data_IF_223506383381
#
_entry.id   IF_223506383381
#
_cell.length_a   1.000
_cell.length_b   1.000
_cell.length_c   1.000
_cell.angle_alpha   90.00
_cell.angle_beta   90.00
_cell.angle_gamma   90.00
#
_symmetry.space_group_name_H-M   'P 1'
#
loop_
_entity.id
_entity.type
_entity.pdbx_description
1 polymer ?
#
# COMPACT_ATOMS: atom_id res chain seq x y z
N UNK A 1 25.10 -25.17 -10.27
CA UNK A 1 24.32 -24.33 -11.67
C UNK A 1 23.18 -25.19 -12.00
N UNK A 2 22.34 -23.80 -10.49
CA UNK A 2 21.14 -24.49 -10.26
C UNK A 2 20.18 -24.45 -11.35
N UNK A 3 18.95 -25.46 -11.79
CA UNK A 3 18.56 -25.21 -13.25
C UNK A 3 16.90 -24.68 -12.32
N UNK A 4 17.13 -23.11 -13.37
CA UNK A 4 16.07 -22.31 -12.91
C UNK A 4 14.73 -22.92 -13.73
N UNK A 5 13.77 -23.41 -12.56
CA UNK A 5 12.56 -23.93 -13.44
C UNK A 5 11.86 -22.58 -12.84
N UNK A 6 11.18 -22.32 -14.24
CA UNK A 6 10.00 -20.72 -14.84
C UNK A 6 8.89 -21.44 -14.03
N UNK A 7 8.54 -21.10 -12.78
CA UNK A 7 7.31 -21.76 -12.25
C UNK A 7 6.16 -20.27 -12.53
N UNK A 8 5.19 -20.73 -13.39
CA UNK A 8 4.00 -19.62 -13.16
C UNK A 8 3.30 -19.90 -11.87
N UNK A 9 3.90 -18.59 -11.33
CA UNK A 9 3.24 -18.40 -10.29
C UNK A 9 1.93 -17.35 -9.97
N UNK A 10 0.82 -17.60 -9.45
CA UNK A 10 -0.14 -16.56 -8.76
C UNK A 10 0.61 -15.91 -7.96
N UNK A 11 0.16 -14.57 -7.81
CA UNK A 11 0.50 -13.70 -6.66
C UNK A 11 0.36 -14.74 -4.83
N UNK A 12 -1.18 -15.78 -5.27
CA UNK A 12 -2.03 -15.94 -3.96
C UNK A 12 -0.37 -17.41 -3.97
N UNK A 13 0.34 -17.80 -4.98
CA UNK A 13 0.80 -19.68 -4.56
C UNK A 13 2.10 -19.10 -3.74
N UNK A 14 2.48 -17.67 -4.65
CA UNK A 14 4.19 -17.10 -3.93
C UNK A 14 4.17 -17.02 -2.18
N UNK A 15 2.94 -16.32 -2.22
CA UNK A 15 3.07 -16.18 -0.80
C UNK A 15 2.73 -17.05 0.50
N UNK A 16 2.12 -18.48 0.11
CA UNK A 16 2.22 -19.48 1.07
C UNK A 16 3.52 -20.21 1.37
N UNK A 17 4.22 -19.90 -0.02
CA UNK A 17 5.83 -20.57 -0.16
C UNK A 17 6.70 -19.62 0.74
N UNK A 18 6.67 -18.24 0.43
CA UNK A 18 7.82 -17.57 0.95
C UNK A 18 7.36 -16.80 2.86
N UNK A 19 6.36 -16.50 2.40
CA UNK A 19 5.94 -15.91 4.06
C UNK A 19 5.69 -17.43 5.39
N UNK A 20 5.42 -18.23 4.89
CA UNK A 20 5.37 -19.51 5.78
C UNK A 20 3.72 -19.18 6.67
N UNK A 21 4.52 -19.23 8.20
CA UNK A 21 3.81 -19.24 9.23
C UNK A 21 3.30 -17.50 9.80
N UNK A 22 4.31 -17.16 9.31
CA UNK A 22 4.14 -15.67 9.57
C UNK A 22 2.96 -14.40 8.81
N UNK A 23 2.60 -15.54 7.86
CA UNK A 23 1.02 -15.02 7.18
C UNK A 23 0.02 -15.10 8.42
N UNK A 24 0.29 -15.15 9.65
CA UNK A 24 -0.85 -14.78 10.93
C UNK A 24 -0.56 -13.80 11.15
N UNK A 25 0.93 -13.10 11.26
CA UNK A 25 1.38 -12.06 12.08
C UNK A 25 0.69 -10.41 10.84
N UNK A 26 0.03 -10.69 9.87
CA UNK A 26 0.32 -9.71 8.44
C UNK A 26 -1.52 -9.71 8.04
N UNK A 27 -2.38 -9.12 8.17
CA UNK A 27 -3.42 -8.79 7.27
C UNK A 27 -3.61 -9.26 6.10
N UNK A 28 -4.33 -10.42 5.64
CA UNK A 28 -4.49 -10.93 3.83
C UNK A 28 -4.02 -10.10 2.55
N UNK A 29 -5.26 -8.65 3.55
CA UNK A 29 -4.99 -8.14 2.49
C UNK A 29 -4.06 -6.69 1.94
N UNK A 30 -3.01 -6.87 3.00
CA UNK A 30 -1.67 -5.94 3.45
C UNK A 30 -0.79 -6.84 2.37
N UNK A 31 -1.25 -8.28 2.57
CA UNK A 31 -0.18 -9.04 1.97
C UNK A 31 -0.64 -9.02 0.23
N UNK A 32 -1.48 -8.90 -0.01
CA UNK A 32 -2.22 -8.73 -1.49
C UNK A 32 -1.73 -7.69 -2.08
N UNK A 33 -1.72 -6.47 -1.65
CA UNK A 33 -1.31 -5.61 -2.32
C UNK A 33 0.14 -5.41 -1.74
N UNK A 34 0.57 -5.49 -1.11
CA UNK A 34 2.09 -5.93 -1.27
C UNK A 34 2.73 -6.42 -2.08
N UNK A 35 1.73 -7.89 -2.91
CA UNK A 35 2.50 -8.63 -3.68
C UNK A 35 1.70 -7.91 -5.36
N UNK A 36 1.05 -6.90 -5.05
CA UNK A 36 0.62 -6.63 -6.49
C UNK A 36 1.90 -5.02 -6.84
N UNK A 37 1.93 -4.27 -6.16
CA UNK A 37 2.88 -3.73 -5.69
C UNK A 37 4.62 -4.23 -6.46
N UNK A 38 4.79 -5.32 -6.52
CA UNK A 38 6.21 -5.89 -6.51
C UNK A 38 6.02 -6.58 -7.99
N UNK A 39 4.92 -6.92 -8.36
CA UNK A 39 4.75 -7.63 -9.85
C UNK A 39 4.69 -6.71 -10.43
N UNK A 40 3.87 -5.13 -10.27
CA UNK A 40 4.23 -3.98 -11.03
C UNK A 40 5.30 -3.35 -11.04
N UNK A 41 6.43 -3.52 -9.90
CA UNK A 41 7.52 -3.16 -10.08
C UNK A 41 8.31 -3.71 -11.19
N UNK A 42 8.04 -5.28 -11.32
CA UNK A 42 8.99 -6.01 -12.39
C UNK A 42 7.67 -5.97 -13.76
N UNK A 43 7.11 -6.21 -13.92
CA UNK A 43 6.24 -5.65 -15.36
C UNK A 43 6.47 -4.36 -16.11
N UNK A 44 5.77 -3.67 -14.87
CA UNK A 44 6.24 -2.05 -15.64
C UNK A 44 7.34 -1.15 -16.20
N UNK A 45 7.69 -1.46 -14.99
CA UNK A 45 9.16 -0.69 -14.85
C UNK A 45 10.59 -1.38 -15.63
N UNK A 46 10.06 -2.89 -15.28
CA UNK A 46 11.80 -3.43 -15.82
C UNK A 46 11.31 -4.68 -17.34
N UNK A 47 10.26 -4.21 -17.50
CA UNK A 47 9.77 -5.25 -18.62
C UNK A 47 10.35 -6.62 -18.33
N UNK A 48 10.05 -7.01 -17.31
CA UNK A 48 10.77 -8.68 -17.09
C UNK A 48 9.65 -9.16 -16.70
N UNK A 49 9.55 -10.47 -17.83
CA UNK A 49 8.21 -11.57 -17.67
C UNK A 49 8.75 -13.07 -16.52
N UNK A 50 9.90 -12.61 -16.00
CA UNK A 50 10.47 -13.26 -15.00
C UNK A 50 11.35 -13.21 -14.16
N UNK A 51 11.65 -13.42 -12.85
CA UNK A 51 12.47 -12.83 -11.84
C UNK A 51 13.21 -13.99 -10.93
N UNK A 52 14.25 -13.30 -10.26
CA UNK A 52 14.88 -14.75 -9.47
C UNK A 52 14.03 -14.56 -8.01
N UNK A 53 14.14 -15.22 -7.32
CA UNK A 53 13.35 -15.57 -5.86
C UNK A 53 13.90 -14.65 -4.58
N UNK A 54 15.34 -14.34 -5.28
CA UNK A 54 16.24 -13.25 -4.28
C UNK A 54 15.36 -11.80 -4.58
N UNK A 55 15.64 -11.66 -5.64
CA UNK A 55 15.04 -10.33 -6.44
C UNK A 55 13.34 -9.92 -6.33
N UNK A 56 12.41 -11.07 -6.18
CA UNK A 56 11.49 -10.86 -5.66
C UNK A 56 11.15 -10.84 -4.14
N UNK A 57 11.74 -11.96 -3.25
CA UNK A 57 12.16 -12.03 -1.63
C UNK A 57 12.41 -10.49 -1.38
N UNK A 58 13.68 -9.90 -1.74
CA UNK A 58 13.75 -8.10 -1.57
C UNK A 58 13.11 -7.37 -2.02
N UNK A 59 12.18 -7.30 -3.11
CA UNK A 59 11.50 -6.32 -3.72
C UNK A 59 10.21 -6.10 -2.46
N UNK A 60 9.33 -7.50 -2.18
CA UNK A 60 8.42 -7.83 -1.38
C UNK A 60 8.79 -7.82 -0.05
N UNK A 61 10.06 -7.89 0.69
CA UNK A 61 11.05 -7.04 2.11
C UNK A 61 10.46 -5.54 1.76
N UNK A 62 11.09 -5.10 0.50
CA UNK A 62 10.97 -3.43 0.75
C UNK A 62 9.56 -2.65 0.95
N UNK A 63 8.60 -3.57 -0.01
CA UNK A 63 7.25 -3.35 0.22
C UNK A 63 6.38 -3.55 1.68
N UNK A 64 7.10 -4.09 2.19
CA UNK A 64 6.53 -4.50 3.87
C UNK A 64 6.84 -3.57 4.21
N UNK A 65 8.55 -2.99 4.45
CA UNK A 65 8.51 -2.14 4.75
C UNK A 65 7.81 -0.49 4.68
N UNK A 66 7.80 -0.85 3.68
CA UNK A 66 6.75 0.40 3.47
C UNK A 66 5.58 -0.10 4.60
N UNK A 67 4.61 -0.80 4.12
CA UNK A 67 3.63 -1.19 5.46
C UNK A 67 4.54 -1.08 6.68
N UNK A 68 5.32 -1.23 7.55
CA UNK A 68 6.11 -0.72 8.18
C UNK A 68 6.28 -1.85 9.29
N UNK A 69 6.58 -2.79 8.45
CA UNK A 69 6.78 -4.24 8.85
C UNK A 69 8.62 -3.76 9.09
N UNK A 70 9.32 -4.67 10.15
CA UNK A 70 10.43 -4.26 10.53
C UNK A 70 11.28 -5.65 9.68
N UNK A 71 11.47 -5.64 8.62
CA UNK A 71 12.02 -6.22 7.62
C UNK A 71 13.49 -6.13 7.57
N UNK A 72 14.48 -7.01 8.12
CA UNK A 72 16.29 -6.98 8.04
C UNK A 72 16.57 -7.58 6.49
N UNK A 73 17.51 -7.14 5.83
CA UNK A 73 18.16 -7.89 4.95
C UNK A 73 19.17 -8.14 5.27
N UNK A 74 20.05 -9.14 4.61
CA UNK A 74 21.95 -9.80 5.18
C UNK A 74 22.28 -8.13 3.81
N UNK A 75 21.71 -8.39 2.55
CA UNK A 75 22.80 -6.89 2.10
C UNK A 75 21.40 -5.74 1.47
N UNK A 76 21.52 -4.76 1.67
CA UNK A 76 20.73 -3.87 0.98
C UNK A 76 20.09 -4.03 -0.01
N UNK A 77 19.50 -4.11 -0.69
CA UNK A 77 18.21 -4.91 -2.33
C UNK A 77 18.92 -3.70 -2.99
N UNK A 78 19.63 -3.72 -3.83
CA UNK A 78 19.15 -2.60 -4.89
C UNK A 78 17.99 -2.43 -5.94
N UNK A 79 16.64 -2.61 -5.17
CA UNK A 79 15.90 -2.34 -5.70
C UNK A 79 14.97 -0.97 -5.52
N UNK A 80 14.76 -0.56 -6.48
CA UNK A 80 13.69 1.26 -6.68
C UNK A 80 12.91 0.91 -6.88
N UNK A 81 12.22 0.55 -5.68
CA UNK A 81 10.76 1.10 -5.62
C UNK A 81 10.13 2.55 -5.17
N UNK A 82 9.34 2.89 -6.24
CA UNK A 82 8.81 4.46 -6.12
C UNK A 82 7.87 4.31 -5.15
N UNK A 83 8.01 4.81 -3.84
CA UNK A 83 6.73 4.85 -2.75
C UNK A 83 6.73 6.62 -2.65
N UNK A 84 5.02 6.54 -3.01
CA UNK A 84 4.86 7.87 -2.32
C UNK A 84 3.80 7.66 -1.17
N UNK A 85 4.29 8.29 0.07
CA UNK A 85 3.80 8.63 1.16
C UNK A 85 3.23 10.19 1.24
N UNK A 86 2.21 9.74 1.80
CA UNK A 86 1.00 10.88 2.01
C UNK A 86 0.35 10.43 3.86
N UNK A 87 0.43 12.16 4.56
CA UNK A 87 0.23 12.01 5.89
C UNK A 87 -1.35 12.34 5.95
N UNK A 88 -2.07 11.82 6.52
CA UNK A 88 -3.51 11.83 6.82
C UNK A 88 -3.94 12.88 7.40
N UNK A 89 -3.02 12.64 9.11
CA UNK A 89 -3.55 13.45 9.31
C UNK A 89 -3.26 15.21 9.00
N UNK A 90 -2.18 15.45 8.81
CA UNK A 90 -2.05 16.83 7.53
C UNK A 90 -3.33 17.07 6.61
N UNK A 91 -3.85 16.34 5.82
CA UNK A 91 -5.01 16.38 4.75
C UNK A 91 -6.36 16.86 5.99
N UNK A 92 -6.17 15.98 7.32
CA UNK A 92 -7.45 16.48 7.75
C UNK A 92 -6.95 18.27 8.50
N UNK A 93 -6.00 18.56 8.65
CA UNK A 93 -5.61 19.82 9.33
C UNK A 93 -6.04 20.80 8.37
N UNK A 94 -5.74 20.45 7.42
CA UNK A 94 -5.86 21.57 6.05
C UNK A 94 -7.44 21.71 5.58
N UNK A 95 -8.30 20.81 6.26
CA UNK A 95 -9.67 21.08 5.45
C UNK A 95 -10.52 21.51 6.75
N UNK A 96 -10.10 21.80 7.42
CA UNK A 96 -10.75 22.82 9.11
C UNK A 96 -12.03 23.66 8.53
N UNK A 97 -13.34 23.70 9.10
CA UNK A 97 -14.30 24.06 8.69
C UNK A 97 -15.89 23.69 8.46
N UNK A 98 -16.87 24.27 8.35
CA UNK A 98 -17.99 23.26 8.47
C UNK A 98 -19.15 22.58 7.42
N UNK A 99 -17.77 21.96 6.22
CA UNK A 99 -18.29 21.00 5.87
C UNK A 99 -17.48 20.11 5.06
N UNK A 100 -16.70 19.65 6.97
CA UNK A 100 -15.48 19.18 6.84
C UNK A 100 -15.62 17.31 6.24
N UNK A 101 -16.76 17.05 6.02
CA UNK A 101 -15.95 15.70 5.56
C UNK A 101 -16.11 15.20 4.24
N UNK A 102 -17.19 16.56 3.81
CA UNK A 102 -17.33 16.58 1.91
C UNK A 102 -15.53 16.82 1.26
N UNK A 103 -15.25 17.98 2.00
CA UNK A 103 -14.26 18.37 1.76
C UNK A 103 -12.41 18.00 1.77
N UNK A 104 -13.22 16.81 2.74
CA UNK A 104 -11.91 16.02 2.58
C UNK A 104 -11.83 15.06 1.94
N UNK A 105 -13.11 14.30 1.58
CA UNK A 105 -12.95 13.12 0.54
C UNK A 105 -12.48 13.76 -0.79
N UNK A 106 -13.02 14.88 -0.94
CA UNK A 106 -12.24 15.85 -2.28
C UNK A 106 -11.21 16.02 -2.66
N UNK A 107 -10.72 16.60 -0.83
CA UNK A 107 -8.67 16.70 -1.43
C UNK A 107 -7.96 14.77 -0.62
N UNK A 108 -8.83 14.06 -0.52
CA UNK A 108 -8.42 12.57 -0.59
C UNK A 108 -8.07 12.26 -2.29
N UNK A 109 -9.41 12.53 -3.03
CA UNK A 109 -9.57 12.23 -4.09
C UNK A 109 -8.10 12.71 -5.09
N UNK A 110 -8.17 14.12 -4.60
CA UNK A 110 -6.93 14.97 -5.32
C UNK A 110 -5.58 14.76 -4.99
N UNK A 111 -5.35 14.03 -3.84
CA UNK A 111 -3.95 13.58 -3.14
C UNK A 111 -3.53 12.22 -4.04
N UNK A 112 -4.83 10.94 -4.31
CA UNK A 112 -4.39 9.85 -5.05
C UNK A 112 -4.35 10.26 -6.24
N UNK A 113 -4.83 11.25 -6.87
CA UNK A 113 -4.92 11.17 -8.15
C UNK A 113 -3.26 12.22 -8.67
N UNK A 114 -2.84 13.20 -7.75
CA UNK A 114 -1.23 13.70 -7.70
C UNK A 114 -0.52 12.70 -7.17
N UNK A 115 -0.21 11.96 -6.69
CA UNK A 115 0.73 10.54 -6.41
C UNK A 115 0.94 9.93 -7.25
N UNK A 116 -0.39 9.50 -8.06
CA UNK A 116 -0.69 8.47 -9.37
C UNK A 116 0.09 8.97 -10.49
N UNK A 117 -0.04 10.61 -10.84
CA UNK A 117 0.68 11.37 -12.05
C UNK A 117 2.37 10.93 -11.66
N UNK A 118 2.62 10.71 -10.60
CA UNK A 118 4.31 10.66 -10.37
C UNK A 118 4.23 8.97 -10.68
N UNK A 119 3.29 8.16 -11.48
CA UNK A 119 3.74 6.49 -11.47
C UNK A 119 4.35 5.89 -10.47
N UNK A 120 4.14 5.91 -8.86
CA UNK A 120 4.41 5.18 -7.77
C UNK A 120 4.28 3.51 -8.14
N UNK A 121 4.51 2.71 -7.39
CA UNK A 121 4.65 1.47 -7.48
C UNK A 121 3.57 1.47 -6.01
N UNK A 122 3.73 2.13 -5.41
CA UNK A 122 3.14 1.82 -3.93
C UNK A 122 2.89 3.61 -3.39
N UNK A 123 1.47 3.44 -3.07
CA UNK A 123 1.04 4.66 -2.04
C UNK A 123 0.70 4.78 -1.07
N UNK A 124 1.14 5.75 0.02
CA UNK A 124 1.29 4.98 1.37
C UNK A 124 0.38 6.22 2.08
N UNK A 125 -0.80 5.62 3.00
CA UNK A 125 -1.86 6.50 3.52
C UNK A 125 -0.91 6.13 5.09
N UNK A 126 0.15 7.48 5.59
CA UNK A 126 0.34 7.28 7.05
C UNK A 126 -0.51 8.00 8.05
N UNK A 127 -0.67 7.26 8.98
CA UNK A 127 -1.11 8.47 10.71
C UNK A 127 -3.29 8.12 10.74
N UNK A 128 -3.18 7.44 9.80
CA UNK A 128 -5.08 7.59 9.32
C UNK A 128 -5.56 7.18 10.45
N UNK A 129 -5.06 6.78 11.30
CA UNK A 129 -6.01 6.40 12.90
C UNK A 129 -6.14 7.99 13.52
N UNK A 130 -5.34 9.01 13.32
CA UNK A 130 -5.02 10.43 14.11
C UNK A 130 -6.31 11.11 13.33
N UNK A 131 -5.73 10.93 12.01
CA UNK A 131 -6.74 11.56 10.54
C UNK A 131 -8.32 11.13 11.21
N UNK A 132 -8.82 10.31 11.46
CA UNK A 132 -9.98 9.72 11.51
C UNK A 132 -10.57 9.90 12.86
N UNK A 133 -9.53 9.83 13.85
CA UNK A 133 -10.12 10.29 15.59
C UNK A 133 -10.25 12.14 15.32
N UNK A 134 -9.48 13.02 14.75
CA UNK A 134 -10.03 14.05 14.62
C UNK A 134 -11.19 14.78 13.45
N UNK A 135 -11.53 13.40 12.61
CA UNK A 135 -12.68 13.50 11.40
C UNK A 135 -13.66 13.64 12.44
N UNK A 136 -13.90 12.21 13.17
CA UNK A 136 -14.79 12.02 14.54
C UNK A 136 -15.17 12.93 15.36
N UNK A 137 -14.06 13.93 15.45
CA UNK A 137 -13.92 14.63 17.13
C UNK A 137 -13.88 13.55 18.29
N UNK A 138 -12.86 12.63 18.06
CA UNK A 138 -13.29 11.86 19.30
C UNK A 138 -11.57 11.69 20.09
N UNK A 139 -11.31 11.63 21.27
CA UNK A 139 -10.52 11.21 21.78
C UNK A 139 -9.77 9.80 22.14
N UNK A 140 -10.94 8.90 22.03
CA UNK A 140 -10.52 7.30 21.47
C UNK A 140 -11.12 6.77 21.17
N UNK A 141 -10.64 5.51 20.70
CA UNK A 141 -10.98 5.04 19.36
C UNK A 141 -12.22 4.53 19.28
N UNK A 142 -13.26 4.45 18.70
CA UNK A 142 -14.81 4.15 19.35
C UNK A 142 -14.70 3.64 17.72
N UNK A 143 -16.22 2.71 17.94
CA UNK A 143 -17.17 2.17 16.86
C UNK A 143 -17.64 3.43 15.62
N UNK A 144 -18.03 4.83 15.70
CA UNK A 144 -17.83 5.91 15.13
C UNK A 144 -16.58 5.92 14.17
N UNK A 145 -15.45 5.86 14.84
CA UNK A 145 -14.22 6.09 14.37
C UNK A 145 -13.86 4.69 13.00
N UNK A 146 -14.09 3.20 13.84
CA UNK A 146 -14.13 2.08 12.99
C UNK A 146 -14.94 2.44 11.94
N UNK A 147 -16.27 2.61 11.93
CA UNK A 147 -17.39 2.78 10.59
C UNK A 147 -16.40 4.16 9.40
N UNK A 148 -15.85 5.17 10.33
CA UNK A 148 -15.20 6.31 9.23
C UNK A 148 -13.82 5.69 8.68
N UNK A 149 -12.87 4.94 9.23
CA UNK A 149 -11.94 4.17 8.35
C UNK A 149 -12.42 3.32 7.54
N UNK A 150 -13.56 2.52 7.62
CA UNK A 150 -13.93 1.88 6.43
C UNK A 150 -14.41 2.48 5.29
N UNK A 151 -14.97 3.38 5.60
CA UNK A 151 -15.58 4.57 4.55
C UNK A 151 -13.90 5.32 3.78
N UNK A 152 -13.08 5.57 4.65
CA UNK A 152 -12.03 6.32 3.74
C UNK A 152 -11.28 5.03 3.00
N UNK A 153 -10.86 3.63 3.51
CA UNK A 153 -10.60 3.04 2.98
C UNK A 153 -11.26 2.35 1.72
N UNK A 154 -12.50 2.39 1.95
CA UNK A 154 -13.32 2.04 0.09
C UNK A 154 -12.95 3.34 -0.27
N UNK A 155 -13.45 4.48 -0.15
CA UNK A 155 -13.19 5.35 -0.71
C UNK A 155 -11.65 5.51 -1.62
N UNK A 156 -10.67 5.16 -0.77
CA UNK A 156 -9.39 5.17 -1.41
C UNK A 156 -8.93 4.30 -2.61
N UNK A 157 -9.45 3.26 -2.18
CA UNK A 157 -9.85 2.04 -3.36
C UNK A 157 -10.77 1.99 -4.18
N UNK A 158 -11.36 2.37 -4.36
CA UNK A 158 -12.79 2.90 -5.27
C UNK A 158 -11.83 4.37 -6.21
N UNK A 159 -11.21 4.93 -5.29
CA UNK A 159 -10.16 6.48 -6.20
C UNK A 159 -9.23 5.28 -7.01
N UNK A 160 -8.69 4.49 -6.37
CA UNK A 160 -7.09 3.69 -7.19
C UNK A 160 -8.06 3.26 -7.77
N UNK A 161 -8.87 2.36 -8.22
CA UNK A 161 -9.51 1.64 -9.30
C UNK A 161 -9.91 2.35 -10.38
N UNK A 162 -10.71 3.71 -9.82
CA UNK A 162 -11.21 4.30 -11.29
C UNK A 162 -10.10 5.54 -11.74
N UNK A 163 -8.69 5.74 -11.02
CA UNK A 163 -8.05 6.61 -11.78
C UNK A 163 -6.70 6.36 -11.73
N UNK A 164 -6.52 4.91 -11.57
CA UNK A 164 -5.60 3.92 -11.77
C UNK A 164 -5.74 3.55 -13.11
N UNK A 165 -5.01 3.73 -14.51
CA UNK A 165 -5.10 2.64 -15.34
C UNK A 165 -4.30 1.53 -15.21
N UNK A 166 -3.64 1.64 -14.11
CA UNK A 166 -2.39 0.30 -14.17
C UNK A 166 -2.24 -0.19 -12.31
N UNK A 167 -1.81 -1.29 -12.46
CA UNK A 167 -1.67 -1.78 -11.01
C UNK A 167 -0.87 -1.38 -9.78
N UNK A 168 -0.83 -0.05 -9.32
CA UNK A 168 -0.30 0.34 -8.18
C UNK A 168 -1.05 -0.23 -6.95
N UNK A 169 -0.46 -0.43 -6.27
CA UNK A 169 -0.93 -0.91 -4.73
C UNK A 169 -0.83 0.54 -3.78
N UNK A 170 -2.14 -0.01 -2.74
CA UNK A 170 -2.56 1.15 -1.74
C UNK A 170 -1.94 0.20 -0.21
N UNK A 171 -1.67 0.99 0.60
CA UNK A 171 -1.22 0.99 2.08
C UNK A 171 -1.78 2.20 2.38
N UNK A 172 -2.41 1.66 3.64
CA UNK A 172 -3.51 2.94 4.82
C UNK A 172 -2.91 1.96 6.73
N UNK A 173 -2.07 3.02 6.80
CA UNK A 173 -1.40 2.73 8.34
C UNK A 173 -2.37 3.83 9.34
#
# INVERSE_FOLDING_TARGET
>A
MSTGELLPCSAEAVTAELLGDTLNLIEPHTIHEALKAVVYYFREEHNESSVSVDQFSSALGKVLQGFGFDVVFDEDPQINLRVEETDMARLARETSGQQYELFFFQQLRREVRSSLRKSPNLIQFNRTRECVKSIVGAERWCDRCRWMHDQIVSYLRTCLEEDSRENCALVIR
#
